data_IF_918190139416
#
_entry.id   IF_918190139416
#
_cell.length_a   1.000
_cell.length_b   1.000
_cell.length_c   1.000
_cell.angle_alpha   90.00
_cell.angle_beta   90.00
_cell.angle_gamma   90.00
#
_symmetry.space_group_name_H-M   'P 1'
#
loop_
_entity.id
_entity.type
_entity.pdbx_description
1 polymer ?
#
# COMPACT_ATOMS: atom_id res chain seq x y z
N UNK A 1 38.38 -54.58 -31.18
CA UNK A 1 37.18 -55.38 -31.66
C UNK A 1 36.35 -54.30 -31.42
N UNK A 2 35.07 -53.77 -32.88
CA UNK A 2 34.42 -52.76 -33.46
C UNK A 2 33.12 -52.45 -32.34
N UNK A 3 32.71 -51.91 -31.65
CA UNK A 3 32.43 -50.45 -32.38
C UNK A 3 30.71 -50.45 -32.66
N UNK A 4 30.26 -49.04 -32.01
CA UNK A 4 28.81 -48.35 -32.26
C UNK A 4 27.80 -49.47 -31.76
N UNK A 5 26.06 -48.71 -31.90
CA UNK A 5 25.80 -47.41 -32.05
C UNK A 5 23.88 -47.94 -31.14
N UNK A 6 23.63 -46.62 -30.43
CA UNK A 6 22.45 -45.92 -30.32
C UNK A 6 21.31 -46.50 -31.17
N UNK A 7 20.30 -45.92 -30.69
CA UNK A 7 18.74 -45.90 -31.49
C UNK A 7 17.88 -46.71 -30.88
N UNK A 8 16.73 -46.78 -31.31
CA UNK A 8 15.75 -45.32 -31.30
C UNK A 8 14.23 -45.36 -30.62
N UNK A 9 13.81 -44.20 -29.69
CA UNK A 9 12.26 -44.58 -29.47
C UNK A 9 11.64 -44.94 -31.05
N UNK A 10 9.85 -45.13 -30.51
CA UNK A 10 8.99 -44.64 -31.17
C UNK A 10 8.21 -46.19 -32.23
N UNK A 11 7.44 -47.10 -31.63
CA UNK A 11 6.42 -47.42 -31.94
C UNK A 11 4.85 -47.80 -30.92
N UNK A 12 4.33 -46.91 -30.84
CA UNK A 12 2.50 -46.58 -31.41
C UNK A 12 2.41 -48.27 -31.01
N UNK A 13 1.06 -48.08 -30.23
CA UNK A 13 -0.23 -47.72 -30.88
C UNK A 13 -0.86 -48.46 -31.80
N UNK A 14 -2.27 -49.20 -31.33
CA UNK A 14 -2.73 -50.07 -32.02
C UNK A 14 -2.45 -51.76 -31.89
N UNK A 15 -3.00 -52.11 -30.53
CA UNK A 15 -3.96 -53.56 -30.53
C UNK A 15 -5.18 -52.99 -29.68
N UNK A 16 -6.13 -53.03 -30.79
CA UNK A 16 -7.45 -54.13 -30.53
C UNK A 16 -8.76 -53.47 -29.47
N UNK A 17 -9.52 -52.86 -30.14
CA UNK A 17 -10.46 -52.69 -31.21
C UNK A 17 -11.29 -53.96 -30.58
N UNK A 18 -11.75 -54.36 -29.57
CA UNK A 18 -13.14 -55.98 -30.15
C UNK A 18 -13.68 -56.13 -28.14
N UNK A 19 -14.50 -55.54 -28.21
CA UNK A 19 -15.96 -56.31 -28.03
C UNK A 19 -16.69 -55.38 -27.82
N UNK A 20 -17.88 -54.86 -28.86
CA UNK A 20 -19.50 -54.92 -29.38
C UNK A 20 -19.60 -55.85 -28.88
N UNK A 21 -20.78 -56.69 -28.35
CA UNK A 21 -21.91 -56.97 -28.36
C UNK A 21 -22.38 -57.50 -27.43
N UNK A 22 -23.92 -57.41 -26.44
CA UNK A 22 -25.57 -57.78 -27.72
C UNK A 22 -26.32 -56.74 -26.32
N UNK A 23 -26.93 -55.89 -27.36
CA UNK A 23 -28.53 -55.57 -27.45
C UNK A 23 -29.24 -56.08 -26.02
N UNK A 24 -30.14 -55.08 -25.75
CA UNK A 24 -31.47 -55.26 -25.37
C UNK A 24 -32.58 -54.13 -25.41
N UNK A 25 -33.58 -53.87 -26.28
CA UNK A 25 -34.21 -53.08 -26.86
C UNK A 25 -35.54 -52.75 -24.97
N UNK A 26 -35.62 -51.81 -25.30
CA UNK A 26 -37.42 -51.08 -25.21
C UNK A 26 -37.50 -49.95 -24.61
N UNK A 27 -38.04 -49.06 -25.00
CA UNK A 27 -39.30 -48.10 -24.23
C UNK A 27 -38.52 -46.63 -23.52
N UNK A 28 -38.74 -45.40 -24.24
CA UNK A 28 -39.64 -44.20 -23.98
C UNK A 28 -39.70 -43.82 -22.44
N UNK A 29 -39.07 -42.46 -22.00
CA UNK A 29 -39.26 -41.63 -21.04
C UNK A 29 -38.41 -40.42 -20.47
N UNK A 30 -38.52 -39.82 -20.83
CA UNK A 30 -38.20 -38.52 -20.20
C UNK A 30 -37.30 -37.91 -19.26
N UNK A 31 -36.73 -37.00 -19.05
CA UNK A 31 -35.65 -35.85 -18.35
C UNK A 31 -34.50 -35.92 -17.68
N UNK A 32 -33.90 -35.04 -18.80
CA UNK A 32 -32.37 -35.00 -18.32
C UNK A 32 -32.44 -34.10 -17.28
N UNK A 33 -32.08 -34.27 -16.04
CA UNK A 33 -31.81 -33.91 -14.72
C UNK A 33 -30.13 -33.85 -14.60
N UNK A 34 -29.00 -32.42 -15.78
CA UNK A 34 -28.08 -32.75 -15.51
C UNK A 34 -27.67 -31.85 -13.67
N UNK A 35 -26.72 -33.11 -13.16
CA UNK A 35 -26.26 -32.50 -12.31
C UNK A 35 -25.05 -31.00 -12.06
N UNK A 36 -25.13 -30.25 -12.38
CA UNK A 36 -24.25 -29.30 -11.71
C UNK A 36 -23.94 -29.38 -10.83
N UNK A 37 -22.33 -30.05 -11.10
CA UNK A 37 -21.40 -30.12 -10.19
C UNK A 37 -20.87 -28.55 -9.50
N UNK A 38 -21.70 -28.27 -8.28
CA UNK A 38 -20.97 -27.07 -7.63
C UNK A 38 -19.86 -27.27 -7.55
N UNK A 39 -19.05 -26.16 -7.98
CA UNK A 39 -17.49 -26.42 -8.10
C UNK A 39 -17.56 -25.98 -6.65
N UNK A 40 -17.39 -26.41 -5.45
CA UNK A 40 -16.65 -26.18 -4.15
C UNK A 40 -15.12 -25.16 -4.08
N UNK A 41 -15.11 -24.00 -5.12
CA UNK A 41 -14.01 -23.35 -5.08
C UNK A 41 -14.40 -22.09 -4.64
N UNK A 42 -15.13 -21.84 -3.06
CA UNK A 42 -15.26 -20.93 -2.03
C UNK A 42 -13.50 -20.12 -2.28
N UNK A 43 -13.04 -19.51 -3.17
CA UNK A 43 -12.19 -17.97 -2.82
C UNK A 43 -12.69 -17.44 -1.89
N UNK A 44 -12.37 -17.95 -0.87
CA UNK A 44 -12.96 -16.95 0.71
C UNK A 44 -11.59 -16.12 0.63
N UNK A 45 -12.23 -14.94 0.42
CA UNK A 45 -11.31 -13.38 0.23
C UNK A 45 -11.23 -13.26 1.75
N UNK A 46 -10.03 -13.79 2.05
CA UNK A 46 -9.37 -13.34 3.57
C UNK A 46 -9.80 -11.92 3.95
N UNK A 47 -10.54 -11.39 4.86
CA UNK A 47 -10.37 -10.07 5.49
C UNK A 47 -9.44 -9.48 5.92
N UNK A 48 -8.65 -8.39 5.95
CA UNK A 48 -7.32 -7.91 6.15
C UNK A 48 -7.40 -7.83 8.02
N UNK A 49 -6.14 -8.62 7.96
CA UNK A 49 -5.81 -8.90 9.49
C UNK A 49 -4.65 -8.14 9.44
N UNK A 50 -4.60 -7.26 10.76
CA UNK A 50 -2.64 -6.75 11.70
C UNK A 50 -2.09 -7.70 11.29
N UNK A 51 -0.62 -7.41 11.21
CA UNK A 51 0.37 -8.65 10.86
C UNK A 51 1.01 -8.47 12.64
N UNK A 52 1.01 -9.52 12.81
CA UNK A 52 2.15 -9.65 14.31
C UNK A 52 3.20 -8.74 14.07
N UNK A 53 3.63 -8.88 15.66
CA UNK A 53 4.99 -8.18 15.36
C UNK A 53 6.53 -8.69 15.06
N UNK A 54 6.47 -10.01 14.95
CA UNK A 54 7.21 -10.78 14.34
C UNK A 54 6.89 -11.21 12.92
N UNK A 55 5.63 -10.64 12.23
CA UNK A 55 5.56 -11.29 10.75
C UNK A 55 6.12 -10.29 10.08
N UNK A 56 6.36 -10.78 8.88
CA UNK A 56 7.24 -9.90 8.15
C UNK A 56 6.18 -9.61 7.09
N UNK A 57 6.10 -8.17 6.28
CA UNK A 57 5.64 -7.73 5.32
C UNK A 57 5.43 -8.37 4.22
N UNK A 58 4.61 -8.82 3.31
CA UNK A 58 4.93 -9.60 2.18
C UNK A 58 5.65 -8.90 1.30
N UNK A 59 6.39 -9.42 0.61
CA UNK A 59 7.11 -9.07 -0.75
C UNK A 59 6.03 -9.13 -2.29
N UNK A 60 6.49 -7.60 -2.79
CA UNK A 60 6.20 -7.66 -3.78
C UNK A 60 6.75 -8.83 -4.60
N UNK A 61 8.02 -9.08 -4.85
CA UNK A 61 8.49 -9.91 -5.35
C UNK A 61 8.92 -11.43 -4.39
N UNK A 62 8.48 -12.31 -5.44
CA UNK A 62 9.41 -14.26 -4.99
C UNK A 62 10.68 -13.42 -3.88
N UNK A 63 11.06 -14.61 -3.44
CA UNK A 63 12.51 -14.39 -2.80
C UNK A 63 13.51 -15.08 -3.56
N UNK A 64 12.77 -16.17 -4.83
CA UNK A 64 13.80 -16.87 -5.68
C UNK A 64 14.09 -15.50 -7.27
N UNK A 65 13.14 -14.61 -7.30
CA UNK A 65 13.13 -13.66 -8.11
C UNK A 65 13.73 -12.85 -8.19
N UNK A 66 13.71 -12.41 -6.52
CA UNK A 66 14.99 -11.06 -5.82
C UNK A 66 16.44 -11.88 -6.03
N UNK A 67 16.88 -13.33 -5.59
CA UNK A 67 18.09 -13.88 -5.57
C UNK A 67 18.42 -13.91 -7.04
N UNK A 68 17.65 -14.20 -7.99
CA UNK A 68 17.92 -14.20 -9.88
C UNK A 68 18.49 -12.49 -9.92
N UNK A 69 17.73 -11.66 -9.41
CA UNK A 69 17.51 -10.63 -10.09
C UNK A 69 18.92 -9.76 -9.37
N UNK A 70 19.68 -10.23 -8.39
CA UNK A 70 21.05 -10.05 -7.31
C UNK A 70 21.62 -10.56 -7.99
N UNK A 71 21.46 -11.74 -8.91
CA UNK A 71 23.05 -12.97 -9.20
C UNK A 71 23.07 -12.02 -10.86
N UNK A 72 22.20 -11.24 -11.37
CA UNK A 72 22.20 -11.11 -12.98
C UNK A 72 22.56 -9.60 -12.36
N UNK A 73 22.41 -8.55 -11.27
CA UNK A 73 23.06 -7.19 -10.95
C UNK A 73 24.67 -7.38 -10.86
N UNK A 74 24.99 -8.78 -10.01
CA UNK A 74 26.81 -9.19 -9.28
C UNK A 74 27.27 -9.38 -10.93
N UNK A 75 26.74 -10.23 -12.38
CA UNK A 75 27.39 -10.49 -13.33
C UNK A 75 27.49 -9.01 -13.94
N UNK A 76 26.59 -8.02 -13.66
CA UNK A 76 26.93 -6.91 -14.67
C UNK A 76 27.67 -5.98 -14.06
N UNK A 77 28.08 -6.17 -12.85
CA UNK A 77 29.20 -5.29 -12.21
C UNK A 77 30.34 -5.81 -12.22
N UNK A 78 30.38 -7.23 -12.35
CA UNK A 78 32.07 -7.81 -12.74
C UNK A 78 32.78 -7.03 -14.41
N UNK A 79 31.17 -7.22 -15.22
CA UNK A 79 31.81 -6.12 -16.64
C UNK A 79 31.70 -5.14 -16.47
N UNK A 80 32.67 -4.04 -16.52
CA UNK A 80 33.42 -2.74 -16.28
C UNK A 80 32.80 -2.00 -17.62
N UNK A 81 31.59 -2.14 -18.06
CA UNK A 81 31.00 -1.77 -19.42
C UNK A 81 30.07 -0.67 -19.18
N UNK A 82 29.86 0.78 -19.49
CA UNK A 82 29.08 1.57 -19.16
C UNK A 82 27.48 1.16 -19.55
N UNK A 83 27.13 1.21 -18.64
CA UNK A 83 25.28 1.10 -18.48
C UNK A 83 24.50 2.47 -18.58
N UNK A 84 23.97 2.51 -19.56
CA UNK A 84 22.92 3.79 -19.89
C UNK A 84 22.01 3.07 -19.04
N UNK A 85 21.26 4.32 -18.22
CA UNK A 85 20.19 4.31 -17.44
C UNK A 85 19.17 4.46 -17.79
N UNK A 86 17.95 4.43 -17.94
CA UNK A 86 16.54 4.74 -18.38
C UNK A 86 16.01 5.94 -16.98
N UNK A 87 15.13 7.14 -17.66
CA UNK A 87 14.55 7.62 -16.35
C UNK A 87 13.50 6.59 -15.79
N UNK A 88 13.56 7.23 -14.20
CA UNK A 88 14.22 7.96 -13.21
C UNK A 88 15.40 7.50 -13.12
N UNK A 89 15.58 6.51 -13.21
CA UNK A 89 17.27 5.91 -12.68
C UNK A 89 18.47 6.60 -13.38
N UNK A 90 18.37 7.21 -13.86
CA UNK A 90 19.43 8.59 -14.66
C UNK A 90 19.65 9.49 -14.10
N UNK A 91 18.34 10.30 -13.23
CA UNK A 91 18.18 11.28 -12.58
C UNK A 91 17.35 12.04 -13.24
N UNK A 92 16.79 11.84 -14.44
CA UNK A 92 15.72 13.04 -15.94
C UNK A 92 14.33 12.16 -14.84
N UNK A 93 13.45 13.44 -14.84
CA UNK A 93 12.50 12.74 -14.78
C UNK A 93 11.42 12.04 -15.84
N UNK A 94 10.59 12.00 -16.01
CA UNK A 94 9.62 10.75 -16.71
C UNK A 94 8.15 11.89 -17.09
N UNK A 95 8.69 12.92 -17.87
CA UNK A 95 7.92 13.48 -18.61
C UNK A 95 6.50 13.61 -18.56
N UNK A 96 5.70 12.25 -18.93
CA UNK A 96 4.71 12.08 -18.73
C UNK A 96 4.11 11.75 -17.59
N UNK A 97 4.58 11.63 -16.55
CA UNK A 97 3.99 11.22 -14.91
C UNK A 97 4.16 12.49 -14.77
N UNK A 98 4.38 13.40 -14.87
CA UNK A 98 4.45 15.46 -14.21
C UNK A 98 3.33 15.09 -13.85
N UNK A 99 2.34 15.25 -14.97
CA UNK A 99 0.86 15.84 -14.65
C UNK A 99 -0.05 14.54 -13.58
N UNK A 100 0.67 13.69 -13.20
CA UNK A 100 -0.24 12.51 -12.49
C UNK A 100 0.78 13.19 -11.06
N UNK A 101 1.77 13.24 -10.94
CA UNK A 101 2.04 13.49 -9.89
C UNK A 101 1.07 15.04 -9.56
N UNK A 102 1.20 15.78 -10.10
CA UNK A 102 0.02 17.12 -9.24
C UNK A 102 -1.23 16.87 -9.28
N UNK A 103 -1.78 15.80 -9.85
CA UNK A 103 -3.10 15.19 -9.61
C UNK A 103 -3.03 14.21 -8.30
N UNK A 104 -2.02 13.18 -7.92
CA UNK A 104 -1.80 13.31 -6.76
C UNK A 104 -2.12 13.89 -5.81
N UNK A 105 -1.20 15.19 -5.58
CA UNK A 105 -1.65 16.26 -4.40
C UNK A 105 -2.19 16.73 -4.50
N UNK A 106 -3.12 17.58 -5.71
CA UNK A 106 -4.24 17.94 -5.51
C UNK A 106 -5.48 17.50 -4.98
N UNK A 107 -5.50 15.61 -5.66
CA UNK A 107 -6.53 14.98 -4.66
C UNK A 107 -5.73 14.59 -2.92
N UNK A 108 -4.71 14.54 -2.73
CA UNK A 108 -4.47 14.68 -1.46
C UNK A 108 -4.77 15.53 -0.43
N UNK A 109 -4.83 16.77 -1.13
CA UNK A 109 -5.49 18.11 -0.31
C UNK A 109 -6.79 18.12 -0.11
N UNK A 110 -7.44 17.35 -1.35
CA UNK A 110 -8.99 17.44 -1.52
C UNK A 110 -9.59 16.20 -0.33
N UNK A 111 -9.11 15.39 0.04
CA UNK A 111 -9.21 14.21 0.54
C UNK A 111 -8.70 14.65 1.64
N UNK A 112 -7.75 15.44 2.13
CA UNK A 112 -7.87 16.29 3.73
C UNK A 112 -8.87 17.09 4.07
N UNK A 113 -8.87 17.48 3.33
CA UNK A 113 -10.29 18.79 3.28
C UNK A 113 -11.44 18.01 3.65
N UNK A 114 -11.98 16.98 3.10
CA UNK A 114 -13.02 16.26 2.95
C UNK A 114 -12.80 15.65 4.59
N UNK A 115 -12.12 14.60 4.68
CA UNK A 115 -11.62 13.47 6.07
C UNK A 115 -12.04 14.85 7.27
N UNK A 116 -11.14 15.56 6.90
CA UNK A 116 -11.53 17.31 8.20
C UNK A 116 -12.99 17.42 8.61
N UNK A 117 -13.45 17.37 7.25
CA UNK A 117 -15.21 18.37 7.79
C UNK A 117 -15.96 17.30 7.79
N UNK A 118 -15.87 15.27 7.43
CA UNK A 118 -17.18 14.52 7.50
C UNK A 118 -16.82 14.27 9.30
N UNK A 119 -15.16 14.13 9.62
CA UNK A 119 -14.70 13.87 11.10
C UNK A 119 -14.89 14.46 12.21
N UNK A 120 -15.43 15.69 12.12
CA UNK A 120 -16.32 17.26 12.76
C UNK A 120 -17.75 16.22 13.07
N UNK A 121 -18.26 15.85 12.17
CA UNK A 121 -19.77 15.61 12.26
C UNK A 121 -19.99 13.85 12.73
N UNK A 122 -18.60 13.28 12.27
CA UNK A 122 -19.20 11.90 12.65
C UNK A 122 -18.28 11.30 14.01
N UNK A 123 -18.56 10.31 14.70
CA UNK A 123 -17.57 10.18 16.14
C UNK A 123 -16.58 9.17 15.24
N UNK A 124 -15.63 9.39 15.72
CA UNK A 124 -13.86 8.52 15.06
C UNK A 124 -14.27 8.13 17.35
N UNK A 125 -13.65 6.67 17.29
CA UNK A 125 -12.85 6.10 18.07
C UNK A 125 -11.53 5.10 18.02
N UNK A 126 -10.83 5.69 19.00
CA UNK A 126 -9.60 4.67 18.92
C UNK A 126 -8.95 4.32 19.97
N UNK A 127 -8.60 2.81 20.12
CA UNK A 127 -8.42 2.27 21.02
C UNK A 127 -7.43 2.46 22.24
N UNK A 128 -7.18 2.88 23.11
CA UNK A 128 -5.91 3.28 24.06
C UNK A 128 -5.01 2.71 24.15
N UNK A 129 -4.80 0.98 23.57
CA UNK A 129 -4.02 0.03 23.68
C UNK A 129 -3.41 -0.34 22.04
N UNK A 130 -3.94 -1.11 21.39
CA UNK A 130 -3.89 -1.51 20.28
C UNK A 130 -4.13 -1.25 18.74
N UNK A 131 -4.23 0.38 18.64
CA UNK A 131 -4.83 0.88 17.66
C UNK A 131 -5.73 0.39 16.70
N UNK A 132 -6.37 -0.17 17.53
CA UNK A 132 -7.93 -0.29 16.80
C UNK A 132 -8.54 0.65 16.84
N UNK A 133 -9.10 0.72 15.70
CA UNK A 133 -10.39 1.91 14.88
C UNK A 133 -11.42 1.95 14.82
N UNK A 134 -12.52 1.98 15.75
CA UNK A 134 -13.95 2.42 15.02
C UNK A 134 -14.38 4.07 14.68
N UNK A 135 -15.48 3.61 13.21
CA UNK A 135 -16.03 4.72 12.88
C UNK A 135 -17.79 4.67 13.17
N UNK A 136 -18.21 5.61 13.27
CA UNK A 136 -19.27 6.01 14.20
C UNK A 136 -19.81 5.96 15.90
N UNK A 137 -20.81 5.84 16.50
CA UNK A 137 -21.64 5.88 17.64
C UNK A 137 -22.58 4.76 17.65
N UNK A 138 -22.46 3.79 18.47
CA UNK A 138 -21.63 3.61 19.48
C UNK A 138 -20.27 2.43 19.10
N UNK A 139 -19.24 2.72 19.32
CA UNK A 139 -17.83 1.94 19.24
C UNK A 139 -18.64 0.54 19.23
N UNK A 140 -17.59 -0.62 18.67
CA UNK A 140 -18.22 -2.09 18.35
C UNK A 140 -18.14 -2.95 20.34
N UNK A 141 -18.65 -3.69 20.31
CA UNK A 141 -18.24 -4.93 21.47
C UNK A 141 -17.19 -6.08 20.68
N UNK A 142 -17.05 -5.92 19.72
CA UNK A 142 -15.84 -7.26 19.76
C UNK A 142 -14.13 -7.12 20.32
N UNK A 143 -14.30 -8.75 20.41
CA UNK A 143 -13.02 -9.00 21.78
C UNK A 143 -12.03 -8.94 20.74
N UNK A 144 -11.10 -8.11 20.22
CA UNK A 144 -9.63 -8.37 19.58
C UNK A 144 -8.67 -7.48 20.15
N UNK A 145 -8.30 -6.87 20.96
CA UNK A 145 -7.98 -6.19 22.15
C UNK A 145 -6.53 -7.23 22.50
N UNK A 146 -5.52 -7.77 21.83
CA UNK A 146 -4.63 -8.18 21.97
C UNK A 146 -2.83 -7.48 21.84
N UNK A 147 -2.94 -6.79 22.86
CA UNK A 147 -1.57 -6.38 23.14
C UNK A 147 -1.11 -6.07 24.59
N UNK A 148 0.07 -5.84 25.52
CA UNK A 148 0.48 -5.67 26.52
C UNK A 148 -0.42 -4.85 27.65
N UNK A 149 -0.71 -5.17 28.43
CA UNK A 149 -1.79 -4.26 28.91
C UNK A 149 -3.52 -4.78 28.64
N UNK A 150 -3.68 -5.31 27.59
CA UNK A 150 -5.41 -5.70 27.27
C UNK A 150 -5.69 -6.24 28.87
N UNK A 151 -7.19 -6.16 28.80
CA UNK A 151 -8.35 -6.64 30.08
C UNK A 151 -7.89 -8.27 29.25
N UNK A 152 -8.32 -8.78 30.39
CA UNK A 152 -8.40 -10.21 29.95
C UNK A 152 -9.59 -10.99 29.27
N UNK A 153 -10.74 -10.17 28.97
CA UNK A 153 -11.95 -10.30 28.06
C UNK A 153 -11.46 -9.96 26.87
N UNK A 154 -10.38 -9.02 26.96
CA UNK A 154 -9.66 -8.65 24.95
C UNK A 154 -11.03 -7.52 24.93
N UNK A 155 -11.51 -6.59 25.74
CA UNK A 155 -12.64 -5.47 25.13
C UNK A 155 -11.26 -4.61 25.12
N UNK A 156 -11.72 -3.74 23.99
CA UNK A 156 -11.10 -2.51 23.75
C UNK A 156 -11.81 -1.09 24.61
N UNK A 157 -10.59 -0.30 25.09
CA UNK A 157 -10.84 0.87 25.70
C UNK A 157 -10.43 2.23 24.63
N UNK A 158 -12.12 2.12 24.88
CA UNK A 158 -12.17 3.51 23.42
C UNK A 158 -12.24 4.73 23.80
N UNK A 159 -11.65 5.74 23.30
CA UNK A 159 -11.44 7.05 23.20
C UNK A 159 -11.56 8.27 21.77
N UNK A 160 -11.62 9.39 22.17
CA UNK A 160 -12.00 9.80 21.44
C UNK A 160 -10.85 9.95 20.06
N UNK A 161 -11.25 9.65 19.33
CA UNK A 161 -9.85 9.94 17.90
C UNK A 161 -10.02 10.62 17.28
N UNK A 162 -9.34 10.67 16.25
CA UNK A 162 -8.89 12.20 14.84
C UNK A 162 -9.14 11.81 13.53
N UNK A 163 -8.87 12.84 12.84
CA UNK A 163 -8.95 12.51 11.55
C UNK A 163 -7.38 11.42 11.48
N UNK A 164 -5.89 11.86 12.38
CA UNK A 164 -4.68 11.14 11.74
C UNK A 164 -5.29 9.37 12.30
N UNK A 165 -6.20 9.29 12.70
CA UNK A 165 -6.45 7.65 13.38
C UNK A 165 -6.83 7.17 11.88
N UNK A 166 -7.69 7.76 11.07
CA UNK A 166 -8.59 7.61 9.93
C UNK A 166 -7.68 7.44 8.46
N UNK A 167 -6.96 8.67 8.78
CA UNK A 167 -5.57 8.91 7.37
C UNK A 167 -4.93 9.13 8.00
N UNK A 168 -3.83 8.01 8.63
CA UNK A 168 -2.62 7.79 9.37
C UNK A 168 -1.45 8.56 8.03
N UNK A 169 -0.39 9.78 8.32
CA UNK A 169 0.33 9.98 7.31
C UNK A 169 1.77 8.64 8.15
N UNK A 170 2.31 8.58 6.74
CA UNK A 170 3.96 7.97 6.30
C UNK A 170 4.54 8.99 5.87
N UNK A 171 5.73 8.97 6.90
CA UNK A 171 6.98 9.97 6.46
C UNK A 171 7.90 9.49 5.75
N UNK A 172 8.09 9.93 4.79
CA UNK A 172 9.93 9.80 4.37
C UNK A 172 10.94 11.19 4.27
N UNK A 173 12.18 10.53 4.63
CA UNK A 173 13.55 11.41 4.19
C UNK A 173 13.35 12.30 2.81
N UNK A 174 12.92 13.60 3.23
CA UNK A 174 12.52 14.45 1.77
C UNK A 174 14.59 14.79 0.86
N UNK A 175 14.53 13.90 -0.15
CA UNK A 175 16.04 13.96 -0.68
C UNK A 175 16.28 14.71 -1.68
N UNK A 176 17.33 15.87 -2.08
CA UNK A 176 17.91 16.83 -2.61
C UNK A 176 17.99 16.55 -3.96
N UNK A 177 19.02 15.14 -3.85
CA UNK A 177 19.14 14.52 -4.84
C UNK A 177 18.55 12.90 -5.16
N UNK A 178 17.75 12.86 -5.76
CA UNK A 178 17.50 11.30 -5.85
C UNK A 178 18.91 10.17 -6.10
N UNK A 179 19.46 10.44 -6.72
CA UNK A 179 20.40 9.83 -6.86
C UNK A 179 21.83 9.85 -6.29
N UNK A 180 21.90 10.80 -5.35
CA UNK A 180 22.91 10.98 -4.55
C UNK A 180 22.95 9.72 -3.57
N UNK A 181 23.54 9.91 -2.44
CA UNK A 181 23.52 9.04 -1.06
C UNK A 181 22.81 8.95 -0.30
N UNK A 182 22.03 7.53 0.49
CA UNK A 182 21.06 7.73 1.28
C UNK A 182 21.53 8.26 2.48
N UNK A 183 20.02 8.49 3.12
CA UNK A 183 20.06 9.56 4.15
C UNK A 183 20.47 8.56 5.47
N UNK A 184 22.26 9.43 5.86
CA UNK A 184 22.66 8.34 7.18
C UNK A 184 21.92 8.88 8.41
N UNK A 185 22.59 7.57 9.63
CA UNK A 185 22.15 7.81 10.52
C UNK A 185 22.38 9.32 11.32
N UNK A 186 23.96 10.12 11.26
CA UNK A 186 24.08 11.18 11.92
C UNK A 186 23.41 12.53 11.23
N UNK A 187 23.01 12.35 10.15
CA UNK A 187 22.68 13.54 9.56
C UNK A 187 20.62 13.41 9.43
N UNK A 188 20.52 12.49 10.27
CA UNK A 188 18.94 12.24 10.72
C UNK A 188 17.65 13.33 11.15
N UNK A 189 18.47 13.98 11.61
CA UNK A 189 17.94 15.51 12.56
C UNK A 189 18.07 16.72 11.57
N UNK A 190 18.92 16.74 10.69
CA UNK A 190 19.27 17.64 9.81
C UNK A 190 18.24 17.63 8.77
N UNK A 191 18.00 16.33 8.16
CA UNK A 191 17.65 16.05 6.71
C UNK A 191 15.70 15.95 7.63
N UNK A 192 15.20 16.34 6.57
CA UNK A 192 13.67 16.69 6.37
C UNK A 192 12.98 15.55 6.18
N UNK A 193 11.68 15.57 7.07
CA UNK A 193 10.67 14.28 7.25
C UNK A 193 9.77 14.81 6.55
N UNK A 194 9.23 14.60 5.29
CA UNK A 194 7.94 15.09 4.83
C UNK A 194 6.74 13.57 4.39
N UNK A 195 5.63 13.96 4.00
CA UNK A 195 4.60 13.25 4.03
C UNK A 195 5.36 12.15 2.72
N UNK A 196 5.47 10.67 2.78
CA UNK A 196 6.11 9.92 1.73
C UNK A 196 5.34 9.90 0.33
N UNK A 197 4.21 10.05 0.47
CA UNK A 197 3.24 10.52 -0.94
C UNK A 197 3.60 11.83 -1.51
N UNK A 198 4.24 12.98 -0.62
CA UNK A 198 4.37 14.62 -0.90
C UNK A 198 5.70 14.15 -1.66
N UNK A 199 6.77 13.38 -1.22
CA UNK A 199 7.76 12.94 -1.24
C UNK A 199 8.07 12.41 -2.56
N UNK A 200 7.06 11.52 -2.86
CA UNK A 200 6.89 10.99 -4.45
C UNK A 200 6.54 11.80 -5.19
N UNK A 201 5.70 12.74 -4.96
CA UNK A 201 5.65 13.43 -6.25
C UNK A 201 6.17 14.56 -6.39
N UNK A 202 7.12 14.95 -5.29
CA UNK A 202 8.43 16.16 -5.69
C UNK A 202 9.26 15.07 -6.45
N UNK A 203 9.24 14.21 -6.38
CA UNK A 203 10.43 13.03 -6.85
C UNK A 203 10.07 12.68 -8.44
N UNK A 204 8.58 12.75 -8.37
CA UNK A 204 8.02 12.50 -9.62
C UNK A 204 8.02 14.09 -10.86
N UNK A 205 7.86 14.70 -10.13
CA UNK A 205 8.95 16.51 -10.70
C UNK A 205 7.35 17.56 -10.46
N UNK A 206 6.86 17.72 -9.28
CA UNK A 206 6.38 18.71 -8.81
C UNK A 206 7.51 18.83 -7.74
N UNK A 207 7.32 20.64 -7.92
CA UNK A 207 8.41 21.81 -7.65
C UNK A 207 7.10 22.25 -6.46
N UNK A 208 7.56 22.04 -5.09
CA UNK A 208 7.37 22.99 -3.55
C UNK A 208 8.38 23.84 -3.29
N UNK A 209 8.43 24.98 -3.23
CA UNK A 209 9.88 25.73 -2.50
C UNK A 209 10.02 25.18 -1.18
N UNK A 210 9.50 24.67 -0.35
CA UNK A 210 9.53 24.44 0.87
C UNK A 210 10.57 23.40 0.93
N UNK A 211 10.51 22.20 0.06
CA UNK A 211 11.27 20.98 0.21
C UNK A 211 11.66 21.11 -1.54
N UNK A 212 12.97 21.93 -1.75
CA UNK A 212 13.54 22.05 -3.07
C UNK A 212 14.17 20.61 -3.52
N UNK A 213 14.80 20.54 -4.51
CA UNK A 213 15.23 18.82 -5.24
C UNK A 213 15.56 19.64 -6.37
N UNK A 214 17.41 18.97 -6.38
CA UNK A 214 17.67 18.87 -8.03
C UNK A 214 17.37 18.67 -8.90
N UNK A 215 16.91 19.24 -10.07
CA UNK A 215 16.63 18.54 -11.12
C UNK A 215 17.60 19.02 -12.51
N UNK A 216 17.95 17.36 -12.60
CA UNK A 216 18.89 17.05 -13.49
C UNK A 216 18.37 17.26 -14.72
N UNK A 217 19.87 17.97 -15.95
CA UNK A 217 19.00 18.13 -17.22
C UNK A 217 19.98 17.20 -17.93
N UNK A 218 21.20 16.99 -17.30
CA UNK A 218 22.14 15.28 -17.66
C UNK A 218 21.81 14.43 -17.81
N UNK A 219 21.79 13.18 -17.93
CA UNK A 219 21.84 11.75 -17.27
C UNK A 219 22.81 11.28 -16.42
N UNK A 220 22.95 10.53 -15.67
CA UNK A 220 24.12 10.00 -14.66
C UNK A 220 24.02 8.23 -15.72
N UNK A 221 25.53 8.15 -15.54
CA UNK A 221 25.66 6.44 -15.75
C UNK A 221 26.01 5.10 -14.86
N UNK A 222 25.67 4.42 -15.43
CA UNK A 222 26.00 3.31 -14.24
C UNK A 222 27.59 2.90 -14.75
N UNK A 223 28.80 2.49 -14.18
CA UNK A 223 29.78 1.80 -14.56
C UNK A 223 31.01 0.71 -13.52
N UNK A 224 30.53 -0.52 -13.82
CA UNK A 224 30.77 -1.36 -12.84
C UNK A 224 30.00 -0.95 -11.15
N UNK A 225 28.46 -0.36 -11.36
CA UNK A 225 27.89 -0.26 -10.34
C UNK A 225 27.75 0.83 -9.90
N UNK A 226 28.90 1.81 -10.60
CA UNK A 226 29.20 3.11 -9.28
C UNK A 226 28.38 4.14 -10.18
N UNK A 227 27.51 5.09 -10.01
CA UNK A 227 27.02 6.00 -10.61
C UNK A 227 27.76 7.01 -11.02
N UNK A 228 28.29 7.58 -11.95
CA UNK A 228 29.09 8.46 -13.03
C UNK A 228 28.12 9.55 -12.93
N UNK A 229 28.16 11.03 -12.27
CA UNK A 229 27.72 12.19 -12.31
C UNK A 229 28.94 12.85 -13.25
N UNK A 230 28.94 12.89 -14.17
CA UNK A 230 29.79 13.65 -15.06
C UNK A 230 29.47 15.28 -14.96
N UNK A 231 28.54 15.92 -14.83
CA UNK A 231 28.09 17.25 -14.29
C UNK A 231 28.47 17.59 -13.05
N UNK A 232 29.15 16.23 -12.23
CA UNK A 232 29.91 17.14 -11.10
C UNK A 232 31.31 17.27 -11.15
N UNK A 233 32.00 16.03 -12.00
CA UNK A 233 33.08 15.75 -12.63
C UNK A 233 33.96 17.41 -13.48
N UNK A 234 32.53 18.06 -14.45
CA UNK A 234 32.60 19.07 -15.42
C UNK A 234 31.78 19.77 -14.77
N UNK A 235 31.83 20.86 -13.65
CA UNK A 235 30.65 21.56 -13.52
C UNK A 235 30.69 23.06 -14.57
N UNK A 236 29.34 22.90 -15.15
CA UNK A 236 28.89 24.18 -15.81
C UNK A 236 29.29 25.33 -15.02
N UNK A 237 29.57 26.38 -15.71
CA UNK A 237 29.69 27.70 -15.10
C UNK A 237 28.41 28.15 -14.16
N UNK A 238 26.98 27.53 -14.47
CA UNK A 238 26.37 28.13 -13.83
C UNK A 238 25.75 27.65 -12.18
N UNK A 239 26.40 28.55 -11.77
CA UNK A 239 25.97 28.44 -10.12
C UNK A 239 25.00 28.53 -10.14
N UNK A 240 24.01 27.35 -9.24
CA UNK A 240 23.52 26.78 -8.37
C UNK A 240 23.72 28.29 -7.46
N UNK A 241 22.68 29.16 -6.56
CA UNK A 241 23.12 30.09 -6.25
C UNK A 241 23.38 29.59 -4.62
N UNK A 242 24.83 30.27 -4.30
CA UNK A 242 25.52 29.75 -2.60
C UNK A 242 24.60 29.25 -1.51
N UNK A 243 23.33 29.15 -1.56
CA UNK A 243 22.55 29.22 -0.82
C UNK A 243 21.20 28.50 -0.42
N UNK A 244 21.60 27.20 -1.33
CA UNK A 244 20.61 26.30 -1.07
C UNK A 244 21.11 25.03 -0.22
N UNK A 245 21.11 24.96 0.82
CA UNK A 245 21.21 23.88 1.71
C UNK A 245 20.57 22.72 1.55
N UNK A 246 21.00 21.47 1.43
CA UNK A 246 20.37 19.89 1.41
C UNK A 246 19.43 19.76 2.06
N UNK A 247 19.36 20.85 3.34
CA UNK A 247 18.78 20.81 4.65
C UNK A 247 18.01 21.61 6.03
N UNK A 248 17.17 21.71 6.43
CA UNK A 248 17.41 22.43 7.18
C UNK A 248 15.93 23.66 6.72
N UNK A 249 15.18 23.07 5.59
CA UNK A 249 13.95 23.78 5.05
C UNK A 249 13.15 23.98 5.59
N UNK A 250 13.06 23.43 6.47
CA UNK A 250 12.17 24.11 8.24
C UNK A 250 12.23 25.41 8.52
N UNK A 251 13.38 25.72 8.57
CA UNK A 251 13.92 26.92 9.58
C UNK A 251 13.18 28.59 8.46
N UNK A 252 12.93 28.05 7.07
CA UNK A 252 12.80 29.20 6.07
C UNK A 252 11.20 29.18 5.83
N UNK A 253 10.50 28.85 6.89
CA UNK A 253 8.93 28.61 6.63
C UNK A 253 8.63 30.32 6.78
N UNK A 254 8.41 30.77 5.92
CA UNK A 254 7.43 31.56 5.79
C UNK A 254 5.88 31.47 5.90
N UNK A 255 5.27 32.43 6.50
CA UNK A 255 4.30 31.47 7.73
C UNK A 255 2.90 31.90 6.86
N UNK A 256 3.10 31.21 5.25
CA UNK A 256 2.44 31.65 4.65
C UNK A 256 1.38 30.02 3.66
N UNK A 257 2.02 28.43 4.08
CA UNK A 257 0.59 27.98 3.80
C UNK A 257 0.29 27.58 5.17
N UNK A 258 -0.56 28.01 5.90
CA UNK A 258 -1.84 26.99 6.29
C UNK A 258 -2.30 25.85 4.96
N UNK A 259 -2.94 24.94 5.07
CA UNK A 259 -3.68 24.21 4.73
C UNK A 259 -4.91 25.02 4.45
N UNK A 260 -4.61 25.58 3.00
CA UNK A 260 -5.86 26.39 2.69
C UNK A 260 -6.55 25.68 2.90
N UNK A 261 -7.58 24.86 3.51
CA UNK A 261 -9.06 24.72 3.66
C UNK A 261 -9.84 24.86 2.48
N UNK A 262 -9.83 23.69 1.55
CA UNK A 262 -10.90 23.93 0.92
C UNK A 262 -12.42 24.35 1.21
N UNK A 263 -12.58 25.41 1.13
CA UNK A 263 -13.84 26.28 1.53
C UNK A 263 -15.04 25.76 0.85
N UNK A 264 -15.41 25.19 1.79
CA UNK A 264 -17.17 23.92 0.97
C UNK A 264 -17.68 24.71 0.84
N UNK A 265 -18.57 25.57 0.08
CA UNK A 265 -19.66 26.48 0.16
C UNK A 265 -20.59 25.14 0.17
N UNK A 266 -20.90 24.16 0.43
CA UNK A 266 -22.03 23.16 0.68
C UNK A 266 -22.14 22.46 2.64
N UNK A 267 -22.83 23.10 2.98
CA UNK A 267 -22.92 22.22 4.08
C UNK A 267 -22.95 20.66 3.97
N UNK A 268 -23.21 20.47 2.35
CA UNK A 268 -24.04 18.90 2.52
C UNK A 268 -22.65 17.56 2.35
N UNK A 269 -22.74 17.29 3.74
CA UNK A 269 -21.87 16.37 4.54
C UNK A 269 -21.95 15.17 3.28
N UNK A 270 -22.77 14.60 2.53
CA UNK A 270 -23.01 13.09 1.31
C UNK A 270 -21.87 13.99 -0.01
N UNK A 271 -22.10 15.00 -0.51
CA UNK A 271 -21.52 15.71 -1.37
C UNK A 271 -20.19 15.37 -1.26
N UNK A 272 -19.92 16.03 0.53
CA UNK A 272 -18.42 15.97 0.71
C UNK A 272 -17.70 14.58 0.42
N UNK A 273 -18.63 13.94 1.14
CA UNK A 273 -17.79 12.49 1.58
C UNK A 273 -17.75 12.28 -0.36
N UNK A 274 -18.73 12.10 -0.87
CA UNK A 274 -18.56 11.48 -2.43
C UNK A 274 -17.56 12.32 -2.97
N UNK A 275 -17.22 13.54 -2.93
CA UNK A 275 -16.15 14.21 -3.32
C UNK A 275 -14.36 13.21 -2.18
N UNK A 276 -14.28 13.04 -1.52
CA UNK A 276 -13.89 12.74 -0.34
C UNK A 276 -13.63 10.94 -0.83
N UNK A 277 -14.68 10.55 -0.90
CA UNK A 277 -14.29 8.85 -1.82
C UNK A 277 -13.59 9.25 -3.15
N UNK A 278 -13.82 9.80 -3.99
CA UNK A 278 -12.92 10.05 -5.41
C UNK A 278 -11.72 10.68 -5.34
N UNK A 279 -11.93 11.94 -3.72
CA UNK A 279 -10.04 11.99 -3.80
C UNK A 279 -9.36 10.96 -3.45
N UNK A 280 -9.82 9.92 -2.27
CA UNK A 280 -9.07 8.93 -1.61
C UNK A 280 -8.95 7.83 -2.82
N UNK A 281 -9.63 7.13 -3.99
CA UNK A 281 -9.62 6.43 -4.76
C UNK A 281 -8.32 6.92 -5.75
N UNK A 282 -8.56 8.40 -6.57
CA UNK A 282 -7.71 9.27 -7.05
C UNK A 282 -5.98 9.22 -6.61
N UNK A 283 -5.95 9.79 -5.10
CA UNK A 283 -4.84 9.66 -4.84
C UNK A 283 -3.94 8.45 -4.92
N UNK A 284 -4.29 7.28 -4.55
CA UNK A 284 -3.85 5.96 -4.39
C UNK A 284 -3.41 5.05 -5.67
N UNK A 285 -4.99 5.08 -6.77
CA UNK A 285 -4.83 4.95 -8.52
C UNK A 285 -3.13 5.79 -9.15
N UNK A 286 -3.30 6.85 -9.10
CA UNK A 286 -2.69 7.67 -9.60
C UNK A 286 -1.14 7.30 -8.57
N UNK A 287 -0.97 7.58 -7.33
CA UNK A 287 -0.30 7.11 -6.72
C UNK A 287 0.84 5.93 -6.95
N UNK A 288 -0.06 4.81 -7.46
CA UNK A 288 0.54 3.64 -7.47
C UNK A 288 1.22 3.79 -9.19
N UNK A 289 0.44 4.02 -10.34
CA UNK A 289 1.20 4.61 -11.44
C UNK A 289 2.87 5.43 -11.22
N UNK A 290 2.26 6.54 -10.77
CA UNK A 290 3.86 6.54 -10.20
C UNK A 290 4.80 5.59 -10.12
N UNK A 291 4.67 4.75 -8.80
CA UNK A 291 4.94 3.75 -7.90
C UNK A 291 5.84 2.95 -9.25
N UNK A 292 5.04 2.63 -10.17
CA UNK A 292 5.58 1.71 -11.62
C UNK A 292 6.80 2.14 -12.26
N UNK A 293 7.42 3.40 -11.86
CA UNK A 293 8.59 4.15 -12.46
C UNK A 293 9.74 4.60 -11.32
N UNK A 294 8.80 5.07 -10.61
CA UNK A 294 9.06 5.89 -9.34
C UNK A 294 9.35 5.03 -8.09
N UNK A 295 10.44 4.49 -7.39
CA UNK A 295 11.23 3.56 -6.38
C UNK A 295 10.79 3.96 -5.60
N UNK A 296 10.21 3.29 -4.68
CA UNK A 296 10.06 3.23 -2.88
C UNK A 296 10.46 1.97 -1.82
N UNK A 297 11.16 2.24 -0.99
CA UNK A 297 11.51 1.08 0.28
C UNK A 297 10.72 1.40 1.45
N UNK A 298 10.11 0.17 1.92
CA UNK A 298 9.54 0.08 3.04
C UNK A 298 10.37 -0.26 3.66
N UNK A 299 10.28 -0.62 5.10
CA UNK A 299 11.19 -1.84 5.94
C UNK A 299 9.91 -3.22 6.09
N UNK A 300 10.74 -4.06 6.19
CA UNK A 300 9.68 -5.16 6.30
C UNK A 300 8.72 -5.86 7.64
N UNK A 301 9.09 -4.82 8.68
CA UNK A 301 8.64 -4.88 9.93
C UNK A 301 8.18 -3.48 10.67
N UNK A 302 8.91 -2.86 10.18
CA UNK A 302 8.15 -1.18 10.93
C UNK A 302 7.37 -0.68 9.46
N UNK A 303 6.62 0.20 10.46
CA UNK A 303 6.08 0.95 9.18
C UNK A 303 7.03 2.25 8.49
N UNK A 304 8.33 2.22 8.58
CA UNK A 304 9.07 3.28 7.70
C UNK A 304 9.40 3.03 6.48
N UNK A 305 9.22 4.13 5.67
CA UNK A 305 9.13 4.10 4.66
C UNK A 305 10.30 5.29 3.85
N UNK A 306 10.64 4.60 3.09
CA UNK A 306 11.77 5.91 2.24
C UNK A 306 11.23 5.62 0.47
N UNK A 307 11.22 7.28 0.45
CA UNK A 307 10.88 7.36 -1.23
C UNK A 307 11.93 7.47 -1.89
N UNK A 308 12.85 6.62 -3.36
CA UNK A 308 13.86 6.80 -3.75
C UNK A 308 14.71 4.97 -3.85
N UNK A 309 15.24 5.05 -4.86
CA UNK A 309 15.93 3.57 -5.47
C UNK A 309 16.72 3.33 -4.22
N UNK A 310 17.26 3.83 -2.77
CA UNK A 310 17.28 3.11 -2.10
C UNK A 310 16.43 3.67 -0.56
N UNK A 311 16.49 3.05 0.26
CA UNK A 311 16.43 3.00 1.73
C UNK A 311 17.40 3.59 2.25
N UNK A 312 17.19 4.67 3.24
CA UNK A 312 17.90 5.38 4.34
C UNK A 312 18.91 4.58 5.83
N UNK A 313 19.82 4.63 5.68
CA UNK A 313 20.86 3.88 6.44
C UNK A 313 20.66 4.34 8.50
N UNK A 314 19.54 5.27 8.42
CA UNK A 314 18.98 5.35 10.32
C UNK A 314 19.16 3.80 10.85
N UNK A 315 19.71 3.99 11.84
CA UNK A 315 19.76 2.89 13.24
C UNK A 315 18.54 3.23 13.83
N UNK A 316 17.26 3.16 13.97
CA UNK A 316 16.14 3.78 14.53
C UNK A 316 15.30 2.75 14.41
N UNK A 317 15.55 1.38 13.32
CA UNK A 317 14.69 0.13 13.53
C UNK A 317 14.18 -0.34 15.16
N UNK A 318 12.72 -0.48 15.57
CA UNK A 318 12.66 -1.05 16.77
C UNK A 318 11.65 -2.48 16.52
N UNK A 319 11.74 -2.33 15.26
CA UNK A 319 10.86 -3.87 15.18
C UNK A 319 11.47 -5.25 15.09
N UNK A 320 10.71 -6.43 15.16
CA UNK A 320 11.38 -7.94 15.36
C UNK A 320 12.65 -7.95 14.72
N UNK A 321 13.26 -8.53 15.72
CA UNK A 321 15.23 -8.55 15.07
C UNK A 321 15.94 -7.57 15.03
N UNK A 322 15.62 -6.61 15.73
CA UNK A 322 15.91 -5.23 14.98
C UNK A 322 18.18 -5.20 15.61
N UNK A 323 17.57 -5.91 16.60
CA UNK A 323 19.15 -5.89 17.74
C UNK A 323 20.17 -6.57 16.91
N UNK A 324 19.53 -7.75 16.18
CA UNK A 324 20.80 -8.08 15.14
C UNK A 324 20.92 -7.54 13.85
N UNK A 325 20.32 -6.51 13.43
CA UNK A 325 20.36 -5.89 12.65
C UNK A 325 21.36 -4.07 13.08
N UNK A 326 21.53 -4.03 14.15
CA UNK A 326 22.55 -3.08 14.89
C UNK A 326 21.33 -1.77 14.42
N UNK A 327 20.16 -2.45 14.73
CA UNK A 327 18.54 -1.02 14.64
C UNK A 327 18.38 -0.43 12.91
N UNK A 328 18.89 -1.65 12.43
CA UNK A 328 18.66 -1.05 10.57
C UNK A 328 17.62 -1.46 10.00
N UNK A 329 16.76 -1.22 9.12
CA UNK A 329 15.95 -1.65 8.71
C UNK A 329 16.03 -2.36 7.88
N UNK A 330 14.87 -3.66 7.24
CA UNK A 330 14.64 -4.78 6.88
C UNK A 330 14.32 -3.77 5.45
N UNK A 331 15.04 -3.43 4.55
CA UNK A 331 13.87 -2.54 3.27
C UNK A 331 13.74 -3.86 2.44
N UNK A 332 12.67 -3.27 1.55
CA UNK A 332 12.19 -3.89 0.50
C UNK A 332 10.99 -2.93 -0.22
N UNK A 333 10.83 -3.47 -1.46
CA UNK A 333 10.36 -2.85 -2.57
C UNK A 333 8.70 -2.68 -1.84
N UNK A 334 8.03 -1.39 -1.51
CA UNK A 334 6.76 -0.67 -0.89
C UNK A 334 5.94 -0.73 -1.99
N UNK A 335 4.73 -0.77 -1.41
CA UNK A 335 3.84 -0.99 -2.37
C UNK A 335 2.77 0.74 -1.67
N UNK A 336 1.80 0.89 -2.91
CA UNK A 336 0.75 2.30 -2.68
C UNK A 336 0.23 2.23 -1.03
N UNK A 337 0.36 1.15 0.00
CA UNK A 337 -0.67 0.60 0.97
C UNK A 337 0.53 1.22 1.92
N UNK A 338 2.31 0.72 2.19
CA UNK A 338 3.17 0.89 2.54
C UNK A 338 3.27 2.74 2.44
N UNK A 339 2.95 3.27 1.36
CA UNK A 339 3.13 5.12 1.34
C UNK A 339 1.52 5.60 1.78
N UNK A 340 0.40 5.25 1.56
CA UNK A 340 -0.91 5.39 2.59
C UNK A 340 -1.65 4.21 2.81
N UNK A 341 -1.06 3.93 3.75
CA UNK A 341 -1.76 2.95 4.70
C UNK A 341 -3.21 2.57 5.22
N UNK A 342 -4.20 2.02 4.30
CA UNK A 342 -5.61 2.03 4.61
C UNK A 342 -5.63 1.23 6.30
N UNK A 343 -6.14 1.76 7.11
CA UNK A 343 -6.38 1.65 8.40
C UNK A 343 -8.08 0.88 8.28
N UNK A 344 -7.76 -0.42 8.34
CA UNK A 344 -9.32 -1.25 8.30
C UNK A 344 -9.84 -1.58 9.65
N UNK A 345 -11.31 -0.79 9.44
CA UNK A 345 -12.27 -0.86 10.76
C UNK A 345 -13.40 -1.78 10.29
N UNK A 346 -13.93 -2.35 11.43
CA UNK A 346 -15.30 -3.53 10.89
C UNK A 346 -16.03 -2.56 10.44
N UNK A 347 -16.54 -3.05 9.21
CA UNK A 347 -18.05 -2.30 8.22
C UNK A 347 -19.28 -2.51 9.37
N UNK A 348 -20.32 -1.83 9.11
CA UNK A 348 -21.45 -1.17 9.87
C UNK A 348 -22.55 -1.23 8.93
N UNK A 349 -23.11 -2.26 8.29
CA UNK A 349 -24.11 -2.36 7.16
C UNK A 349 -25.59 -1.21 7.31
N UNK A 350 -25.66 -1.53 8.84
CA UNK A 350 -27.04 -0.46 8.64
C UNK A 350 -26.45 0.91 9.55
N UNK A 351 -26.38 2.08 9.09
CA UNK A 351 -26.47 2.81 9.95
C UNK A 351 -27.04 3.73 11.27
N UNK A 352 -28.77 3.17 10.71
CA UNK A 352 -29.37 3.67 11.66
C UNK A 352 -30.02 2.83 12.78
N UNK A 353 -29.06 1.61 12.39
CA UNK A 353 -29.32 0.50 13.85
C UNK A 353 -28.38 0.99 14.88
N UNK A 354 -29.02 1.49 16.07
CA UNK A 354 -27.94 1.77 17.30
C UNK A 354 -27.22 1.07 18.04
N UNK A 355 -27.19 -0.39 17.53
CA UNK A 355 -27.18 -1.58 18.00
C UNK A 355 -25.27 -1.45 17.55
N UNK A 356 -24.53 -1.43 18.69
CA UNK A 356 -23.04 -2.17 18.45
C UNK A 356 -23.03 -3.24 18.01
N UNK A 357 -21.62 -3.67 17.02
CA UNK A 357 -21.50 -4.96 16.37
C UNK A 357 -20.93 -5.78 17.56
N UNK A 358 -21.61 -6.81 18.38
CA UNK A 358 -21.16 -7.83 18.80
C UNK A 358 -20.09 -8.92 18.27
N UNK A 359 -19.49 -9.27 19.59
CA UNK A 359 -18.32 -10.29 19.44
C UNK A 359 -18.47 -11.42 18.72
N UNK A 360 -19.76 -11.98 19.32
CA UNK A 360 -20.11 -13.61 18.86
C UNK A 360 -20.50 -13.35 16.95
N UNK A 361 -21.23 -12.39 16.76
CA UNK A 361 -21.34 -12.77 15.34
C UNK A 361 -19.82 -11.97 14.25
N UNK A 362 -18.95 -12.06 14.97
CA UNK A 362 -17.31 -10.97 14.15
C UNK A 362 -17.05 -11.86 13.04
N UNK A 363 -17.84 -13.16 13.09
CA UNK A 363 -16.99 -14.37 11.83
C UNK A 363 -17.93 -13.70 10.48
N UNK A 364 -19.30 -12.83 11.09
CA UNK A 364 -20.12 -12.44 9.68
C UNK A 364 -19.50 -11.27 8.94
N UNK A 365 -18.94 -10.03 10.29
CA UNK A 365 -18.78 -8.86 9.79
C UNK A 365 -17.51 -8.93 8.97
N UNK A 366 -17.61 -7.75 7.89
CA UNK A 366 -16.80 -7.20 7.05
C UNK A 366 -15.92 -6.07 7.69
N UNK A 367 -14.37 -5.57 6.60
CA UNK A 367 -14.02 -4.35 7.66
C UNK A 367 -13.83 -3.43 5.83
N UNK A 368 -13.67 -2.11 6.52
CA UNK A 368 -13.55 -1.33 5.11
C UNK A 368 -12.38 -0.85 5.73
N UNK A 369 -11.82 0.41 4.51
CA UNK A 369 -10.90 1.18 5.05
C UNK A 369 -11.51 2.51 5.36
N UNK A 370 -10.83 2.95 6.90
CA UNK A 370 -11.20 3.80 7.88
C UNK A 370 -11.84 5.20 6.95
N UNK A 371 -11.37 5.93 5.83
CA UNK A 371 -11.72 6.90 5.17
C UNK A 371 -13.01 6.52 4.16
N UNK A 372 -12.92 4.69 4.06
CA UNK A 372 -14.36 4.65 3.27
C UNK A 372 -15.15 4.38 3.77
N UNK A 373 -15.37 3.71 5.17
CA UNK A 373 -16.00 3.67 5.92
C UNK A 373 -16.75 5.14 6.57
N UNK A 374 -15.71 6.28 6.84
CA UNK A 374 -16.32 7.31 7.21
C UNK A 374 -17.42 8.34 6.39
N UNK A 375 -17.11 7.74 4.73
CA UNK A 375 -17.52 8.35 3.55
C UNK A 375 -19.35 7.92 3.51
N UNK A 376 -19.13 6.66 3.69
CA UNK A 376 -20.22 5.58 3.79
C UNK A 376 -21.21 6.03 4.67
N UNK A 377 -20.79 6.54 5.79
CA UNK A 377 -21.65 6.96 7.45
C UNK A 377 -22.62 8.22 6.52
N UNK A 378 -22.07 8.93 5.66
CA UNK A 378 -22.50 10.15 5.78
C UNK A 378 -23.54 10.05 3.96
N UNK A 379 -23.44 8.62 3.92
CA UNK A 379 -24.16 8.34 2.38
C UNK A 379 -23.45 8.49 1.41
N UNK A 380 -22.09 8.23 1.16
CA UNK A 380 -21.51 7.98 -0.09
C UNK A 380 -21.06 7.24 -0.31
N UNK A 381 -21.25 6.91 -1.94
CA UNK A 381 -21.89 4.80 -2.22
C UNK A 381 -20.67 4.59 -2.36
N UNK A 382 -20.27 3.13 -1.66
CA UNK A 382 -18.95 2.39 -1.75
C UNK A 382 -18.66 2.13 -2.92
N UNK A 383 -17.44 1.77 -3.39
CA UNK A 383 -16.78 1.43 -4.95
C UNK A 383 -16.84 -0.28 -4.78
N UNK A 384 -17.72 -1.10 -6.03
CA UNK A 384 -17.85 -2.40 -6.00
C UNK A 384 -15.95 -3.63 -5.36
N UNK A 385 -15.31 -2.87 -5.95
CA UNK A 385 -14.04 -3.18 -5.22
C UNK A 385 -13.69 -3.63 -3.65
N UNK A 386 -14.58 -3.01 -2.98
CA UNK A 386 -15.18 -3.65 -1.84
C UNK A 386 -15.86 -4.22 -1.10
N UNK A 387 -16.87 -4.86 -1.93
CA UNK A 387 -17.86 -5.61 -2.15
C UNK A 387 -17.58 -6.75 -1.18
N UNK A 388 -16.18 -7.60 -1.45
CA UNK A 388 -16.02 -8.17 -0.64
C UNK A 388 -15.13 -8.80 0.19
N UNK A 389 -14.78 -6.96 0.42
CA UNK A 389 -14.32 -6.66 2.07
C UNK A 389 -15.53 -6.63 3.18
N UNK A 390 -16.54 -6.23 2.47
CA UNK A 390 -17.95 -5.77 3.25
C UNK A 390 -18.74 -6.90 3.56
N UNK A 391 -18.61 -8.32 2.92
CA UNK A 391 -18.63 -9.77 3.01
C UNK A 391 -20.29 -9.24 2.53
N UNK A 392 -20.87 -8.75 1.60
CA UNK A 392 -22.54 -8.48 1.12
C UNK A 392 -22.91 -9.66 0.77
N UNK A 393 -22.10 -10.73 0.47
CA UNK A 393 -22.55 -12.23 -0.03
C UNK A 393 -22.66 -12.85 1.34
N UNK A 394 -22.07 -12.36 2.61
CA UNK A 394 -22.47 -13.13 4.25
C UNK A 394 -23.53 -12.34 4.92
N UNK A 395 -24.84 -13.19 4.55
CA UNK A 395 -25.98 -12.64 5.58
C UNK A 395 -25.55 -12.87 7.28
N UNK A 396 -25.87 -12.16 7.98
CA UNK A 396 -25.63 -11.97 9.48
C UNK A 396 -27.12 -12.41 10.10
N UNK A 397 -26.55 -13.13 11.08
CA UNK A 397 -27.61 -14.37 11.75
C UNK A 397 -28.51 -12.80 12.24
N UNK A 398 -30.30 -12.57 13.04
CA UNK A 398 -30.39 -12.20 13.31
C UNK A 398 -30.63 -12.70 15.01
N UNK A 399 -31.11 -11.78 16.03
CA UNK A 399 -30.19 -11.91 17.21
C UNK A 399 -31.47 -13.18 17.89
N UNK A 400 -32.58 -13.70 17.41
CA UNK A 400 -32.88 -15.28 17.61
C UNK A 400 -32.32 -16.36 17.01
N UNK A 401 -32.01 -15.87 15.59
CA UNK A 401 -31.37 -16.71 14.26
C UNK A 401 -29.76 -17.81 15.38
N UNK A 402 -28.74 -16.38 15.88
CA UNK A 402 -27.64 -16.79 16.77
C UNK A 402 -27.73 -18.01 17.35
N UNK A 403 -28.91 -18.76 17.90
CA UNK A 403 -29.03 -20.05 19.15
C UNK A 403 -28.77 -21.06 18.36
N UNK A 404 -29.00 -20.61 16.85
CA UNK A 404 -29.24 -22.28 16.34
C UNK A 404 -27.87 -22.13 15.21
N UNK A 405 -26.82 -21.16 15.57
CA UNK A 405 -25.92 -21.30 14.84
C UNK A 405 -24.52 -22.15 15.69
N UNK A 406 -24.75 -22.94 16.19
CA UNK A 406 -23.90 -24.33 17.01
C UNK A 406 -22.31 -24.40 16.05
#
# INVERSE_FOLDING_TARGET
>A
MFHRRVQSISYLFELVTQKNSLQKLTASGEIEHSYVRFSTGSTLTEVPRKLKRNERKPLVKTFNELKREARLKRKERDDVNEISLHPPHNGLLVKGLIPVAHKVLAARSELVSCVSRVASSIAIYSCRLCEEVHVGHPPHKIRTCDVPGSLTNKVHTWTRGGVEHVLPVVESFHLYDRIGRAVSHNERLEVDRIPAIVELCIQAGVDIPEYPTRRRTCPVYSVAGRIMDFEKKFPKEESLGEDIYAYGFWEKKSSTHHNKSIEFNSDNLNAIATQGMKAWETMRYEGSKLMEKYVAQTCGYCSEVQVGPKGHRVRDCQAFKHQMRDGQHAWQEATIDDIVPPVYVWHVKDFEREEPLEHSLSRYYGKLPAVVELFARVGARVGEQYSSLMREDVAVPELDEIKLVV
#
